data_IF_551874528532
#
_entry.id   IF_551874528532
#
_cell.length_a   1.000
_cell.length_b   1.000
_cell.length_c   1.000
_cell.angle_alpha   90.00
_cell.angle_beta   90.00
_cell.angle_gamma   90.00
#
_symmetry.space_group_name_H-M   'P 1'
#
loop_
_entity.id
_entity.type
_entity.pdbx_description
1 polymer ?
#
# COMPACT_ATOMS: atom_id res chain seq x y z
N UNK A 1 6.62 -11.09 -0.22
CA UNK A 1 5.47 -11.73 0.00
C UNK A 1 4.23 -11.16 0.39
N UNK A 2 3.55 -10.94 0.01
CA UNK A 2 2.67 -9.70 0.46
C UNK A 2 1.15 -10.44 1.41
N UNK A 3 1.13 -10.54 3.05
CA UNK A 3 0.47 -10.87 3.69
C UNK A 3 -1.00 -10.74 3.54
N UNK A 4 -1.62 -11.44 2.71
CA UNK A 4 -3.42 -11.75 2.64
C UNK A 4 -3.71 -12.02 4.05
N UNK A 5 -3.57 -11.06 5.14
CA UNK A 5 -4.67 -11.86 6.63
C UNK A 5 -5.55 -10.12 6.89
N UNK A 6 -6.98 -11.05 7.04
CA UNK A 6 -8.15 -9.81 8.12
C UNK A 6 -7.41 -10.01 9.19
N UNK A 7 -7.16 -8.72 9.86
CA UNK A 7 -6.86 -8.05 11.01
C UNK A 7 -8.42 -7.09 11.40
N UNK A 8 -9.12 -7.38 12.71
CA UNK A 8 -9.99 -6.79 13.11
C UNK A 8 -10.75 -7.50 14.37
N UNK A 9 -11.06 -6.75 14.88
CA UNK A 9 -11.68 -6.80 16.49
C UNK A 9 -11.86 -8.08 16.93
N UNK A 10 -12.57 -8.90 15.76
CA UNK A 10 -13.13 -10.30 16.11
C UNK A 10 -12.55 -11.30 15.47
N UNK A 11 -11.52 -10.89 14.48
CA UNK A 11 -10.93 -11.89 13.37
C UNK A 11 -9.34 -11.91 13.53
N UNK A 12 -8.45 -12.70 13.61
CA UNK A 12 -7.18 -12.52 13.63
C UNK A 12 -6.62 -13.53 12.48
N UNK A 13 -5.89 -13.22 11.57
CA UNK A 13 -5.13 -14.35 10.78
C UNK A 13 -5.59 -14.90 9.75
N UNK A 14 -7.16 -14.00 9.58
CA UNK A 14 -8.31 -15.45 8.90
C UNK A 14 -7.67 -14.95 7.03
N UNK A 15 -7.18 -15.95 6.32
CA UNK A 15 -6.81 -16.25 5.20
C UNK A 15 -8.08 -15.10 4.56
N UNK A 16 -8.17 -14.20 3.54
CA UNK A 16 -9.28 -13.38 3.21
C UNK A 16 -8.11 -12.74 1.82
N UNK A 17 -8.30 -13.54 0.32
CA UNK A 17 -7.77 -13.21 -0.71
C UNK A 17 -8.60 -12.58 -1.44
N UNK A 18 -9.91 -13.09 -1.78
CA UNK A 18 -10.62 -12.59 -2.51
C UNK A 18 -11.29 -10.93 -1.55
N UNK A 19 -11.84 -10.75 -0.41
CA UNK A 19 -12.06 -9.86 0.22
C UNK A 19 -10.69 -8.32 -0.16
N UNK A 20 -9.64 -9.28 0.22
CA UNK A 20 -8.68 -8.37 -0.51
C UNK A 20 -8.19 -7.65 -1.58
N UNK A 21 -8.74 -8.43 -2.59
CA UNK A 21 -8.52 -8.20 -3.94
C UNK A 21 -9.77 -7.35 -3.93
N UNK A 22 -11.40 -7.25 -3.52
CA UNK A 22 -12.15 -6.26 -3.73
C UNK A 22 -11.93 -5.01 -3.24
N UNK A 23 -11.04 -5.18 -2.46
CA UNK A 23 -10.80 -3.91 -1.41
C UNK A 23 -9.97 -3.00 -2.32
N UNK A 24 -8.33 -3.92 -2.91
CA UNK A 24 -7.50 -3.48 -3.94
C UNK A 24 -8.35 -2.75 -5.40
N UNK A 25 -8.92 -3.24 -5.72
CA UNK A 25 -10.00 -3.00 -6.53
C UNK A 25 -10.71 -1.16 -6.31
N UNK A 26 -11.16 -1.04 -5.24
CA UNK A 26 -12.05 0.22 -5.11
C UNK A 26 -10.63 1.78 -4.32
N UNK A 27 -10.00 0.82 -4.48
CA UNK A 27 -8.90 2.40 -4.11
C UNK A 27 -8.60 2.78 -5.12
N UNK A 28 -8.75 4.65 -4.85
CA UNK A 28 -8.51 5.29 -6.06
C UNK A 28 -7.74 6.40 -5.76
N UNK A 29 -6.62 6.02 -4.89
CA UNK A 29 -5.47 6.97 -4.64
C UNK A 29 -4.62 6.23 -3.80
N UNK A 30 -2.88 6.34 -3.73
CA UNK A 30 -2.48 5.74 -2.92
C UNK A 30 -1.49 6.55 -2.13
N UNK A 31 -1.47 6.89 -0.75
CA UNK A 31 -0.82 7.72 0.02
C UNK A 31 -0.02 6.85 1.01
N UNK A 32 0.96 7.37 1.22
CA UNK A 32 1.97 7.33 2.15
C UNK A 32 3.09 8.47 2.71
N UNK A 33 2.69 8.65 4.25
CA UNK A 33 2.91 9.76 4.54
C UNK A 33 4.67 9.79 5.69
N UNK A 34 5.37 10.43 5.39
CA UNK A 34 6.85 10.76 5.60
C UNK A 34 6.97 12.15 6.98
N UNK A 35 7.08 10.93 8.19
CA UNK A 35 6.99 12.08 9.49
C UNK A 35 8.78 11.97 9.90
N UNK A 36 9.53 11.34 9.01
CA UNK A 36 11.20 11.46 9.87
C UNK A 36 12.39 12.30 8.67
N UNK A 37 12.43 13.03 9.26
CA UNK A 37 13.40 14.63 8.51
C UNK A 37 15.20 13.62 8.38
N UNK A 38 15.24 12.57 8.49
CA UNK A 38 16.60 11.47 9.17
C UNK A 38 17.17 11.08 7.69
N UNK A 39 16.32 10.80 6.63
CA UNK A 39 17.33 9.74 5.78
C UNK A 39 16.82 10.19 4.49
N UNK A 40 17.63 11.21 3.21
CA UNK A 40 17.63 11.62 1.92
C UNK A 40 17.19 10.56 1.17
N UNK A 41 16.07 11.29 -0.01
CA UNK A 41 15.06 10.13 -0.95
C UNK A 41 16.26 9.46 -1.56
N UNK A 42 17.12 9.28 -1.79
CA UNK A 42 18.10 8.71 -2.17
C UNK A 42 18.69 7.16 -1.96
N UNK A 43 18.66 6.83 -0.48
CA UNK A 43 19.27 6.25 0.56
C UNK A 43 18.75 5.01 0.83
N UNK A 44 17.17 4.68 0.77
CA UNK A 44 16.08 3.52 1.48
C UNK A 44 15.70 3.44 0.18
N UNK A 45 15.99 2.40 -0.53
CA UNK A 45 15.25 1.58 -1.54
C UNK A 45 14.02 1.22 -1.00
N UNK A 46 13.55 1.05 0.08
CA UNK A 46 12.35 0.24 1.05
C UNK A 46 11.12 1.46 0.76
N UNK A 47 11.24 2.46 -0.13
CA UNK A 47 10.43 3.37 -0.14
C UNK A 47 9.92 3.14 -1.22
N UNK A 48 10.73 3.28 -2.69
CA UNK A 48 10.10 2.37 -3.70
C UNK A 48 9.18 1.20 -3.49
N UNK A 49 9.30 0.16 -2.28
CA UNK A 49 9.45 -1.31 -2.91
C UNK A 49 7.85 -1.16 -2.19
N UNK A 50 7.45 -0.35 -0.99
CA UNK A 50 6.19 -0.76 -0.28
C UNK A 50 5.25 0.25 -1.36
N UNK A 51 5.56 1.56 -1.69
CA UNK A 51 4.54 2.00 -2.42
C UNK A 51 4.50 1.97 -3.64
N UNK A 52 5.31 1.38 -4.19
CA UNK A 52 5.73 0.97 -5.84
C UNK A 52 4.68 -0.23 -5.81
N UNK A 53 4.92 -1.61 -4.56
CA UNK A 53 4.05 -2.92 -4.23
C UNK A 53 2.97 -2.70 -3.89
N UNK A 54 2.05 -1.73 -3.63
CA UNK A 54 1.06 -1.69 -3.16
C UNK A 54 0.29 -0.73 -4.42
N UNK A 55 0.77 0.16 -4.73
CA UNK A 55 0.21 0.61 -6.48
C UNK A 55 0.37 -0.49 -7.57
N UNK A 56 0.94 -0.88 -7.57
CA UNK A 56 1.19 -2.06 -8.49
C UNK A 56 0.20 -2.89 -8.50
N UNK A 57 -0.40 -3.64 -7.21
CA UNK A 57 -1.37 -4.28 -6.91
C UNK A 57 -2.36 -3.94 -7.38
N UNK A 58 -2.73 -2.50 -6.72
CA UNK A 58 -3.48 -1.80 -7.09
C UNK A 58 -4.27 -1.76 -7.99
N UNK A 59 -2.85 -1.42 -9.51
CA UNK A 59 -3.38 -1.31 -10.79
C UNK A 59 -3.53 -2.24 -11.17
N UNK A 60 -2.95 -3.74 -11.04
CA UNK A 60 -3.38 -5.02 -11.05
C UNK A 60 -4.76 -5.68 -10.78
N UNK A 61 -5.20 -5.33 -9.66
CA UNK A 61 -6.74 -5.43 -9.65
C UNK A 61 -7.99 -4.83 -10.09
N UNK A 62 -7.53 -3.28 -10.33
CA UNK A 62 -8.43 -2.29 -10.64
C UNK A 62 -8.65 -2.43 -12.39
N UNK A 63 -7.01 -2.66 -12.85
CA UNK A 63 -6.90 -2.69 -14.36
C UNK A 63 -6.80 -1.85 -14.62
N UNK A 64 -6.43 -0.23 -13.77
CA UNK A 64 -6.30 0.82 -14.51
C UNK A 64 -5.38 1.75 -13.45
N UNK A 65 -4.30 2.31 -14.20
CA UNK A 65 -3.70 3.49 -12.61
C UNK A 65 -4.54 4.25 -11.66
N UNK A 66 -3.73 4.36 -10.56
CA UNK A 66 -4.14 5.33 -9.40
C UNK A 66 -3.06 6.25 -9.05
N UNK A 67 -3.27 7.66 -9.43
CA UNK A 67 -1.99 8.62 -8.57
C UNK A 67 -1.62 8.16 -6.94
N UNK A 68 -0.21 8.08 -7.40
CA UNK A 68 0.58 7.74 -6.28
C UNK A 68 0.93 9.20 -5.42
N UNK A 69 0.79 9.29 -3.93
CA UNK A 69 1.19 10.56 -3.38
C UNK A 69 2.13 10.22 -1.89
N UNK A 70 3.14 11.30 -1.91
CA UNK A 70 3.80 11.39 -1.13
C UNK A 70 3.32 12.47 -0.31
N UNK A 71 3.08 12.14 0.78
CA UNK A 71 2.80 13.50 2.20
C UNK A 71 3.80 13.86 2.98
N UNK A 72 4.39 14.80 3.06
CA UNK A 72 5.61 15.41 3.71
C UNK A 72 5.06 16.10 5.37
N UNK A 73 5.51 15.74 6.00
CA UNK A 73 5.00 16.59 7.30
C UNK A 73 6.12 17.05 8.29
N UNK A 74 7.28 17.43 7.43
CA UNK A 74 8.39 17.91 8.34
C UNK A 74 8.35 19.72 8.18
#
# INVERSE_FOLDING_TARGET
>A
MATQHIYGRRRRGTPGKHIYLERLASVEAVSQTRSSNEYEITDLDHYFEFLGGLTASVNAARGSAVPTLVTDTT
#
